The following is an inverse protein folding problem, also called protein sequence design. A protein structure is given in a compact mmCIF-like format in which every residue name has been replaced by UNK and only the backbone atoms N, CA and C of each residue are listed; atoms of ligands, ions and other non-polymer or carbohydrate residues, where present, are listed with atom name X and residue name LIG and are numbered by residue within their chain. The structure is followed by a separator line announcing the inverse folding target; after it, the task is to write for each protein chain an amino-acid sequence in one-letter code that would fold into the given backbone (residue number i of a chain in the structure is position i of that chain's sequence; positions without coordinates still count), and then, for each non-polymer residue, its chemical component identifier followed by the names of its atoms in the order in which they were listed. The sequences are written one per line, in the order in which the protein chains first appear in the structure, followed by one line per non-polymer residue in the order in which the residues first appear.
data_IF_500223432623
#
_entry.id   IF_500223432623
#
_cell.length_a   1.000
_cell.length_b   1.000
_cell.length_c   1.000
_cell.angle_alpha   90.00
_cell.angle_beta   90.00
_cell.angle_gamma   90.00
#
_symmetry.space_group_name_H-M   'P 1'
#
loop_
_entity.id
_entity.type
_entity.pdbx_description
1 polymer ?
#
# COMPACT_ATOMS: atom_id res chain seq x y z
N UNK A 1 -14.87 -32.96 50.28
CA UNK A 1 -14.15 -31.45 49.32
C UNK A 1 -14.16 -32.15 47.98
N UNK A 2 -15.41 -31.83 46.92
CA UNK A 2 -15.44 -31.84 46.03
C UNK A 2 -14.30 -30.39 44.96
N UNK A 3 -13.65 -30.89 44.10
CA UNK A 3 -12.62 -30.10 42.89
C UNK A 3 -13.90 -29.72 42.35
N UNK A 4 -14.24 -28.45 42.00
CA UNK A 4 -14.46 -28.03 40.80
C UNK A 4 -13.42 -27.48 39.57
N UNK A 5 -13.18 -28.50 38.42
CA UNK A 5 -12.26 -27.76 37.14
C UNK A 5 -12.85 -26.11 36.86
N UNK A 6 -12.04 -25.16 36.97
CA UNK A 6 -12.06 -24.02 36.35
C UNK A 6 -11.98 -24.31 34.76
N UNK A 7 -13.08 -24.57 33.99
CA UNK A 7 -12.80 -24.25 32.64
C UNK A 7 -12.87 -22.85 32.28
N UNK A 8 -11.52 -22.50 31.99
CA UNK A 8 -11.03 -21.04 31.15
C UNK A 8 -12.22 -20.77 30.33
N UNK A 9 -12.75 -20.07 29.66
CA UNK A 9 -14.00 -19.76 28.61
C UNK A 9 -12.46 -19.44 27.33
N UNK A 10 -13.12 -20.95 26.28
CA UNK A 10 -12.87 -20.85 25.44
C UNK A 10 -12.86 -19.89 24.43
N UNK A 11 -12.09 -18.67 24.54
CA UNK A 11 -12.23 -17.49 23.59
C UNK A 11 -12.62 -17.56 22.23
N UNK A 12 -14.17 -17.39 21.85
CA UNK A 12 -15.25 -17.67 20.46
C UNK A 12 -13.25 -17.29 19.24
N UNK A 13 -13.15 -18.39 18.42
CA UNK A 13 -12.64 -18.36 17.18
C UNK A 13 -13.22 -16.98 16.17
N UNK A 14 -11.99 -16.05 16.47
CA UNK A 14 -12.00 -14.86 15.31
C UNK A 14 -12.72 -15.49 13.81
N UNK A 15 -13.60 -14.45 13.50
CA UNK A 15 -14.19 -14.76 12.46
C UNK A 15 -13.17 -14.16 10.99
N UNK A 16 -13.65 -15.03 9.70
CA UNK A 16 -12.53 -14.83 8.93
C UNK A 16 -12.38 -13.26 8.50
N UNK A 17 -13.13 -12.25 8.67
CA UNK A 17 -12.57 -11.06 8.62
C UNK A 17 -12.27 -10.03 9.88
N UNK A 18 -12.46 -10.88 10.76
CA UNK A 18 -11.69 -10.48 12.32
C UNK A 18 -10.04 -10.73 11.59
N UNK A 19 -9.81 -11.81 11.26
CA UNK A 19 -8.31 -12.19 11.16
C UNK A 19 -7.82 -11.37 9.79
N UNK A 20 -8.53 -11.10 9.04
CA UNK A 20 -7.98 -10.36 7.92
C UNK A 20 -8.08 -8.35 8.31
N UNK A 21 -8.43 -8.50 9.29
CA UNK A 21 -8.36 -7.26 9.89
C UNK A 21 -6.73 -7.55 11.15
N UNK A 22 -7.04 -8.08 11.73
CA UNK A 22 -6.04 -8.52 12.07
C UNK A 22 -4.55 -8.65 11.79
N UNK A 23 -4.40 -9.44 10.48
CA UNK A 23 -3.24 -9.31 9.81
C UNK A 23 -2.87 -8.39 8.98
N UNK A 24 -3.65 -7.17 8.56
CA UNK A 24 -4.13 -5.92 8.19
C UNK A 24 -3.36 -5.23 9.36
N UNK A 25 -3.55 -5.15 10.47
CA UNK A 25 -3.28 -5.13 11.80
C UNK A 25 -1.50 -4.82 11.81
N UNK A 26 -1.25 -6.31 11.65
CA UNK A 26 -0.06 -7.00 12.29
C UNK A 26 0.84 -6.25 11.29
N UNK A 27 0.78 -6.34 9.37
CA UNK A 27 1.43 -5.87 8.46
C UNK A 27 1.81 -4.78 8.54
N UNK A 28 0.68 -3.59 9.26
CA UNK A 28 0.79 -2.20 8.78
C UNK A 28 1.93 -1.99 10.23
N UNK A 29 1.30 -2.44 11.53
CA UNK A 29 2.50 -2.62 11.84
C UNK A 29 4.17 -2.77 12.51
N UNK A 30 4.03 -3.59 11.42
CA UNK A 30 5.61 -3.69 11.03
C UNK A 30 6.18 -3.33 10.37
N UNK A 31 5.58 -2.47 9.00
CA UNK A 31 5.99 -1.56 8.53
C UNK A 31 6.06 -0.19 8.87
N UNK A 32 5.54 -0.02 9.72
CA UNK A 32 5.91 1.59 10.22
C UNK A 32 6.71 1.72 11.20
N UNK A 33 7.42 0.36 11.78
CA UNK A 33 8.04 0.02 12.72
C UNK A 33 9.56 -0.51 11.86
N UNK A 34 9.88 -0.47 11.09
CA UNK A 34 10.68 -1.20 10.05
C UNK A 34 11.85 0.31 9.51
N UNK A 35 11.34 1.29 9.73
CA UNK A 35 12.42 2.32 9.17
C UNK A 35 12.26 3.79 10.21
N UNK A 36 13.53 4.27 10.23
CA UNK A 36 14.26 5.39 10.96
C UNK A 36 14.54 4.85 12.27
N UNK A 37 15.70 5.83 12.54
CA UNK A 37 16.95 6.09 13.83
C UNK A 37 15.94 6.69 15.25
N UNK A 38 14.99 7.28 15.12
CA UNK A 38 14.16 8.02 15.99
C UNK A 38 12.65 8.51 15.63
N UNK A 39 12.03 8.43 16.76
CA UNK A 39 10.36 8.74 16.72
C UNK A 39 9.70 10.09 15.80
N UNK A 40 10.72 10.74 15.90
CA UNK A 40 10.69 12.45 15.21
C UNK A 40 10.67 11.66 13.52
N UNK A 41 11.89 11.39 12.89
CA UNK A 41 11.73 11.25 11.83
C UNK A 41 10.94 10.25 11.13
N UNK A 42 9.85 9.22 12.17
CA UNK A 42 9.10 8.34 11.71
C UNK A 42 8.15 9.45 11.58
N UNK A 43 7.84 10.23 12.20
CA UNK A 43 6.49 11.23 12.79
C UNK A 43 6.36 11.95 11.31
N UNK A 44 7.49 12.58 10.79
CA UNK A 44 7.60 13.31 9.54
C UNK A 44 7.78 12.38 8.54
N UNK A 45 7.66 11.29 8.27
CA UNK A 45 7.85 10.29 7.14
C UNK A 45 6.80 10.23 7.17
N UNK A 46 5.92 9.59 8.23
CA UNK A 46 4.31 9.37 8.13
C UNK A 46 3.35 10.24 7.65
N UNK A 47 3.78 11.44 8.31
CA UNK A 47 2.94 13.28 7.25
C UNK A 47 3.45 13.49 5.84
N UNK A 48 4.11 13.19 5.86
CA UNK A 48 4.67 12.61 3.81
C UNK A 48 3.74 12.14 3.19
N UNK A 49 3.70 10.52 3.89
CA UNK A 49 3.37 9.63 3.22
C UNK A 49 0.92 9.78 3.71
N UNK A 50 0.82 10.87 4.47
CA UNK A 50 -0.42 10.97 4.66
C UNK A 50 -1.39 11.90 3.37
N UNK A 51 -0.68 12.38 2.80
CA UNK A 51 -1.31 12.52 1.81
C UNK A 51 -2.81 12.61 0.97
N UNK A 52 -3.02 11.11 0.77
CA UNK A 52 -4.02 10.41 -0.20
C UNK A 52 -4.82 9.72 1.29
N UNK A 53 -4.40 9.52 2.41
CA UNK A 53 -5.52 9.48 3.41
C UNK A 53 -6.27 10.64 4.12
N UNK A 54 -5.55 11.30 4.23
CA UNK A 54 -5.97 13.08 4.46
C UNK A 54 -7.54 14.09 4.65
N UNK A 55 -8.37 12.86 2.78
CA UNK A 55 -10.08 13.31 2.74
C UNK A 55 -10.43 12.07 3.31
N UNK A 56 -9.85 11.10 4.07
CA UNK A 56 -10.47 10.21 4.94
C UNK A 56 -10.64 10.31 6.32
N UNK A 57 -10.11 11.37 6.66
CA UNK A 57 -10.07 11.72 7.59
C UNK A 57 -10.94 13.31 8.45
N UNK A 58 -11.77 12.98 9.65
CA UNK A 58 -12.91 13.62 9.59
C UNK A 58 -12.18 14.99 10.12
N UNK A 59 -11.04 14.83 11.23
CA UNK A 59 -10.63 15.91 12.17
C UNK A 59 -9.06 16.11 11.79
N UNK A 60 -8.59 16.68 10.57
CA UNK A 60 -7.48 16.69 10.63
C UNK A 60 -6.55 17.26 11.10
N UNK A 61 -6.50 18.46 11.89
CA UNK A 61 -5.76 19.01 12.84
C UNK A 61 -6.18 18.05 14.09
N UNK A 62 -6.92 18.14 14.52
CA UNK A 62 -6.35 17.13 15.78
C UNK A 62 -5.76 15.70 15.92
N UNK A 63 -6.12 15.64 14.11
CA UNK A 63 -5.53 14.35 14.02
C UNK A 63 -3.86 14.14 13.75
N UNK A 64 -3.43 15.49 13.50
CA UNK A 64 -2.10 16.20 13.23
C UNK A 64 -1.20 16.22 14.10
N UNK A 65 -2.21 16.85 15.50
CA UNK A 65 -1.45 17.30 16.78
C UNK A 65 -1.45 15.67 17.62
N UNK A 66 -2.18 14.71 17.46
CA UNK A 66 -2.10 13.65 17.60
C UNK A 66 -1.06 12.80 16.95
N UNK A 67 -0.47 13.24 15.79
CA UNK A 67 0.32 12.13 15.19
C UNK A 67 1.85 13.33 15.57
N UNK A 68 2.07 14.52 16.40
CA UNK A 68 2.92 15.00 16.77
C UNK A 68 3.48 14.58 18.11
N UNK A 69 2.10 14.29 18.98
CA UNK A 69 2.38 13.64 20.00
C UNK A 69 3.36 12.46 20.20
N UNK A 70 2.65 11.71 19.06
CA UNK A 70 3.85 10.27 18.95
C UNK A 70 5.06 10.49 18.92
N UNK A 71 5.93 11.81 18.16
CA UNK A 71 6.91 12.27 18.09
C UNK A 71 7.72 11.61 19.11
N UNK A 72 7.40 12.24 20.30
CA UNK A 72 8.14 12.14 21.73
C UNK A 72 7.80 10.60 22.49
N UNK A 73 7.38 9.65 21.41
CA UNK A 73 7.17 7.81 22.38
C UNK A 73 8.63 7.38 22.08
N UNK A 74 9.57 7.15 22.94
CA UNK A 74 10.92 6.78 22.14
C UNK A 74 10.58 5.19 22.03
N UNK A 75 9.81 4.58 23.16
CA UNK A 75 9.81 2.80 22.71
C UNK A 75 9.42 2.41 21.85
N UNK A 76 9.71 1.84 21.36
CA UNK A 76 9.27 1.17 20.10
C UNK A 76 7.93 0.52 19.83
N UNK A 77 7.63 -0.27 21.11
CA UNK A 77 6.34 -0.96 20.96
C UNK A 77 4.78 0.21 21.46
N UNK A 78 5.63 1.03 22.34
CA UNK A 78 4.66 2.10 22.66
C UNK A 78 4.46 3.06 21.44
N UNK A 79 5.34 3.54 20.95
CA UNK A 79 4.85 4.40 19.51
C UNK A 79 4.44 4.15 18.31
N UNK A 80 4.70 2.71 18.33
CA UNK A 80 3.54 1.61 17.14
C UNK A 80 2.08 1.68 17.55
N UNK A 81 2.15 1.47 19.28
CA UNK A 81 0.41 0.89 19.43
C UNK A 81 0.07 2.39 19.64
N UNK A 82 0.59 3.28 19.84
CA UNK A 82 -0.08 4.88 20.09
C UNK A 82 -0.59 5.27 18.31
N UNK A 83 0.63 4.90 17.44
CA UNK A 83 0.23 5.20 16.11
C UNK A 83 -1.04 4.44 15.69
N UNK A 84 -0.89 3.31 16.09
CA UNK A 84 -2.02 2.45 15.55
C UNK A 84 -3.54 2.67 15.91
N UNK A 85 -3.43 3.41 17.26
CA UNK A 85 -5.08 3.47 18.30
C UNK A 85 -5.11 4.83 17.41
N UNK A 86 -4.28 5.95 16.85
CA UNK A 86 -4.49 7.01 15.95
C UNK A 86 -5.09 6.68 14.69
N UNK A 87 -4.24 5.70 13.77
CA UNK A 87 -5.14 5.29 12.56
C UNK A 87 -6.06 4.20 12.58
N UNK A 88 -6.74 3.82 13.25
CA UNK A 88 -7.79 2.94 14.01
C UNK A 88 -9.10 3.35 12.61
N UNK A 89 -9.73 4.77 13.41
CA UNK A 89 -10.84 4.76 12.46
C UNK A 89 -10.63 4.92 11.48
N UNK A 90 -9.53 5.42 10.65
CA UNK A 90 -9.17 5.17 9.22
C UNK A 90 -9.02 3.97 8.62
N UNK A 91 -8.67 2.45 9.29
CA UNK A 91 -8.45 1.35 9.30
C UNK A 91 -10.27 0.54 9.29
N UNK A 92 -10.46 1.32 10.25
CA UNK A 92 -12.19 0.45 10.54
C UNK A 92 -13.11 0.92 9.35
N UNK A 93 -12.75 2.13 8.88
CA UNK A 93 -13.54 2.78 7.67
C UNK A 93 -13.12 1.96 6.03
N UNK A 94 -12.32 1.50 6.29
CA UNK A 94 -11.91 1.05 4.87
C UNK A 94 -12.72 -0.89 5.01
N UNK A 95 -12.82 -1.56 6.20
CA UNK A 95 -13.72 -2.56 6.48
C UNK A 95 -15.25 -2.34 6.31
N UNK A 96 -15.65 -1.32 6.95
CA UNK A 96 -16.69 -0.97 6.99
C UNK A 96 -17.21 -0.48 5.81
N UNK A 97 -17.10 0.53 5.26
CA UNK A 97 -17.39 1.09 3.93
C UNK A 97 -16.31 1.08 2.61
N UNK A 98 -15.72 -0.38 2.22
CA UNK A 98 -14.71 -0.28 1.01
C UNK A 98 -14.81 0.24 -0.09
N UNK A 99 -15.90 0.75 0.08
CA UNK A 99 -16.14 1.28 -1.44
C UNK A 99 -16.09 2.73 -1.82
N UNK A 100 -16.99 3.50 -0.63
CA UNK A 100 -16.24 4.47 0.09
C UNK A 100 -14.66 4.91 0.08
N UNK A 101 -14.41 3.98 1.11
CA UNK A 101 -12.71 4.28 1.47
C UNK A 101 -11.93 4.52 0.09
N UNK A 102 -12.47 3.76 -0.56
CA UNK A 102 -11.49 4.11 -1.78
C UNK A 102 -11.91 5.30 -3.09
N UNK A 103 -13.27 5.12 -3.03
CA UNK A 103 -13.68 6.37 -3.71
C UNK A 103 -13.20 7.70 -2.81
N UNK A 104 -13.02 7.64 -1.47
CA UNK A 104 -12.30 8.95 -1.19
C UNK A 104 -10.77 8.91 -0.89
N UNK A 105 -10.13 8.04 -1.27
CA UNK A 105 -8.65 7.79 -1.20
C UNK A 105 -7.77 7.90 -2.38
N UNK A 106 -8.85 7.44 -3.47
CA UNK A 106 -8.11 7.74 -4.95
C UNK A 106 -8.44 8.65 -5.61
N UNK A 107 -8.89 9.94 -4.82
CA UNK A 107 -8.61 11.46 -5.09
C UNK A 107 -7.35 11.92 -4.65
N UNK A 108 -5.95 10.65 -5.30
CA UNK A 108 -5.20 12.36 -5.84
C UNK A 108 -4.91 12.91 -6.98
N UNK A 109 -5.08 13.96 -6.66
CA UNK A 109 -5.33 14.58 -8.42
C UNK A 109 -4.77 14.31 -9.44
N UNK A 110 -3.29 14.01 -9.18
CA UNK A 110 -2.04 13.81 -9.87
C UNK A 110 -2.22 12.45 -10.68
N UNK A 111 -2.70 11.15 -10.21
CA UNK A 111 -2.77 10.17 -10.48
C UNK A 111 -3.80 9.71 -11.70
N UNK A 112 -3.53 9.07 -13.44
CA UNK A 112 -4.21 8.88 -14.25
C UNK A 112 -4.50 7.40 -13.75
N UNK A 113 -5.94 7.39 -13.75
CA UNK A 113 -6.47 5.44 -13.85
C UNK A 113 -5.96 5.31 -14.92
N UNK A 114 -6.03 3.89 -15.26
CA UNK A 114 -5.79 2.94 -16.24
C UNK A 114 -7.08 2.25 -16.33
N UNK A 115 -7.17 1.28 -15.09
CA UNK A 115 -8.32 0.56 -14.77
C UNK A 115 -8.21 0.68 -12.95
N UNK A 116 -8.85 0.09 -12.68
CA UNK A 116 -8.87 -0.23 -10.74
C UNK A 116 -8.06 -1.24 -10.21
N UNK A 117 -7.12 -1.63 -10.65
CA UNK A 117 -6.26 -2.37 -10.34
C UNK A 117 -4.62 -1.27 -10.55
N UNK A 118 -4.57 -0.32 -12.10
CA UNK A 118 -3.48 0.35 -12.15
C UNK A 118 -3.72 1.67 -12.45
N UNK A 119 -3.22 2.87 -11.49
CA UNK A 119 -2.98 4.13 -11.87
C UNK A 119 -1.18 4.74 -12.35
N UNK A 120 -1.70 5.51 -12.47
CA UNK A 120 0.34 5.89 -13.19
C UNK A 120 0.26 7.66 -13.28
N UNK A 121 1.23 8.21 -13.06
CA UNK A 121 1.56 9.61 -13.29
C UNK A 121 2.94 9.90 -13.66
N UNK A 122 3.21 10.94 -14.48
CA UNK A 122 4.14 10.95 -15.05
C UNK A 122 4.80 12.48 -14.09
N UNK A 123 6.28 11.92 -14.20
CA UNK A 123 7.43 12.64 -13.51
C UNK A 123 8.73 12.84 -13.88
N UNK A 124 8.58 14.00 -14.90
CA UNK A 124 9.79 14.19 -15.50
C UNK A 124 9.72 13.09 -16.96
N UNK A 125 10.92 12.29 -16.98
CA UNK A 125 10.84 11.02 -18.46
C UNK A 125 10.80 9.76 -17.45
N UNK A 126 9.76 9.42 -16.32
CA UNK A 126 9.78 8.70 -15.72
C UNK A 126 7.78 8.06 -15.39
N UNK A 127 7.83 7.70 -16.27
CA UNK A 127 6.16 6.68 -15.48
C UNK A 127 6.39 5.98 -14.41
N UNK A 128 5.64 6.53 -13.28
CA UNK A 128 5.32 6.03 -11.54
C UNK A 128 4.01 5.48 -12.30
N UNK A 129 4.03 3.77 -11.62
CA UNK A 129 2.88 2.64 -11.87
C UNK A 129 2.96 2.78 -10.73
N UNK A 130 1.57 2.52 -10.12
CA UNK A 130 0.73 2.21 -8.62
C UNK A 130 -0.38 0.53 -8.97
N UNK A 131 -0.45 -0.31 -8.00
CA UNK A 131 -0.30 -1.30 -8.32
C UNK A 131 -1.38 -1.85 -6.85
N UNK A 132 -3.01 -1.80 -7.14
CA UNK A 132 -3.94 -2.09 -6.18
C UNK A 132 -4.42 -3.39 -6.23
N UNK A 133 -3.43 -4.17 -6.19
CA UNK A 133 -3.89 -5.88 -6.58
C UNK A 133 -4.79 -6.61 -5.21
N UNK A 134 -4.31 -5.83 -4.09
CA UNK A 134 -5.06 -6.35 -3.01
C UNK A 134 -6.43 -6.24 -2.18
N UNK A 135 -6.59 -4.31 -2.86
CA UNK A 135 -7.99 -3.78 -2.83
C UNK A 135 -9.41 -3.81 -3.43
N UNK A 136 -9.39 -4.75 -3.91
CA UNK A 136 -10.68 -5.32 -4.36
C UNK A 136 -11.25 -6.29 -3.82
N UNK A 137 -12.12 -5.76 -2.86
CA UNK A 137 -12.73 -7.30 -2.57
C UNK A 137 -13.91 -8.62 -3.43
N UNK A 138 -13.62 -7.70 -4.54
CA UNK A 138 -15.25 -8.83 -5.41
C UNK A 138 -14.18 -9.46 -6.00
N UNK A 139 -12.94 -9.28 -6.44
CA UNK A 139 -11.86 -10.10 -7.22
C UNK A 139 -10.99 -11.34 -6.80
N UNK A 140 -11.72 -12.34 -6.17
CA UNK A 140 -11.87 -13.79 -5.87
C UNK A 140 -11.30 -14.21 -7.12
N UNK A 141 -9.65 -14.00 -7.76
CA UNK A 141 -8.69 -15.33 -8.54
C UNK A 141 -8.95 -15.69 -9.84
N UNK A 142 -8.98 -14.66 -10.88
CA UNK A 142 -8.80 -15.52 -12.25
C UNK A 142 -8.68 -13.73 -12.74
N UNK A 143 -9.15 -12.51 -12.67
CA UNK A 143 -8.97 -11.70 -13.57
C UNK A 143 -8.20 -10.38 -13.32
N UNK A 144 -7.32 -10.77 -12.24
CA UNK A 144 -6.36 -9.62 -12.02
C UNK A 144 -4.96 -9.39 -12.63
N UNK A 145 -4.61 -10.67 -12.94
CA UNK A 145 -3.37 -10.37 -13.82
C UNK A 145 -3.87 -10.14 -15.21
N UNK A 146 -4.80 -10.20 -15.49
CA UNK A 146 -5.21 -9.55 -16.69
C UNK A 146 -5.38 -8.80 -17.11
N UNK A 147 -6.08 -7.99 -15.61
CA UNK A 147 -6.14 -6.58 -15.43
C UNK A 147 -5.13 -5.94 -16.04
N UNK A 148 -4.04 -6.58 -15.15
CA UNK A 148 -2.21 -5.37 -15.05
C UNK A 148 -1.98 -5.71 -16.37
N UNK A 149 -2.17 -6.89 -17.00
CA UNK A 149 -1.40 -6.81 -18.47
C UNK A 149 -1.86 -5.87 -18.84
N UNK A 150 -3.82 -5.44 -19.43
CA UNK A 150 -4.63 -5.00 -20.20
C UNK A 150 -4.38 -3.18 -19.85
N UNK A 151 -4.08 -2.82 -18.81
CA UNK A 151 -2.95 -1.63 -18.12
C UNK A 151 -2.01 -1.44 -18.29
N UNK A 152 -1.00 -2.65 -18.47
CA UNK A 152 0.49 -2.47 -19.31
C UNK A 152 0.37 -2.00 -20.35
N UNK A 153 -0.68 -2.75 -21.57
CA UNK A 153 -1.18 -2.96 -22.69
C UNK A 153 -1.47 -1.00 -23.34
N UNK A 154 -2.57 -0.65 -22.15
CA UNK A 154 -2.64 1.15 -22.52
C UNK A 154 -1.68 1.95 -22.23
N UNK A 155 -1.21 1.35 -20.61
CA UNK A 155 0.06 2.36 -20.57
C UNK A 155 1.33 2.33 -21.79
N UNK A 156 1.48 1.29 -22.79
CA UNK A 156 2.10 1.08 -23.79
C UNK A 156 1.84 2.51 -25.14
N UNK A 157 0.87 2.08 -24.59
CA UNK A 157 -0.12 3.38 -26.17
C UNK A 157 0.50 4.96 -25.25
N UNK A 158 0.31 5.11 -23.98
CA UNK A 158 0.68 6.13 -23.27
C UNK A 158 2.47 6.69 -23.71
N UNK A 159 2.76 5.44 -23.69
CA UNK A 159 4.32 5.76 -23.64
C UNK A 159 4.90 5.73 -24.88
N UNK A 160 4.07 5.50 -25.98
CA UNK A 160 4.50 5.62 -27.43
C UNK A 160 4.16 7.52 -27.73
N UNK A 161 3.29 7.54 -27.19
CA UNK A 161 3.07 9.16 -27.75
C UNK A 161 3.49 10.35 -26.46
N UNK A 162 4.66 9.52 -25.71
CA UNK A 162 5.31 10.42 -25.13
C UNK A 162 7.08 10.26 -25.20
N UNK A 163 7.93 10.49 -25.86
CA UNK A 163 8.63 10.15 -26.38
C UNK A 163 9.79 10.40 -25.41
N UNK A 164 9.74 11.59 -24.39
CA UNK A 164 10.41 11.92 -23.25
C UNK A 164 10.44 10.77 -22.20
N UNK A 165 9.62 9.81 -22.53
CA UNK A 165 9.62 8.51 -21.32
C UNK A 165 11.13 7.90 -21.68
N UNK A 166 11.68 7.79 -20.35
CA UNK A 166 12.98 6.72 -20.82
C UNK A 166 12.59 5.88 -19.47
N UNK A 167 11.92 5.45 -18.59
CA UNK A 167 11.66 4.72 -18.01
C UNK A 167 10.11 4.57 -16.95
N UNK A 168 9.96 3.28 -16.78
CA UNK A 168 8.60 3.03 -15.70
C UNK A 168 8.95 2.09 -15.21
N UNK A 169 8.58 2.65 -13.80
CA UNK A 169 8.68 2.19 -12.58
C UNK A 169 7.85 2.45 -11.07
N UNK A 170 7.43 1.80 -10.34
CA UNK A 170 6.74 1.52 -9.59
C UNK A 170 7.70 1.10 -8.16
N UNK A 171 6.89 1.38 -6.83
CA UNK A 171 7.02 1.13 -5.56
C UNK A 171 5.70 0.58 -4.78
N UNK A 172 5.58 -0.54 -4.68
CA UNK A 172 4.19 -0.87 -4.43
C UNK A 172 4.21 -2.02 -3.20
N UNK A 173 3.91 -1.86 -1.97
CA UNK A 173 3.26 -3.15 -1.03
C UNK A 173 3.69 -4.32 -2.22
N UNK A 174 2.62 -4.55 -2.93
CA UNK A 174 2.65 -5.68 -4.25
C UNK A 174 3.81 -5.90 -4.24
N UNK A 175 4.92 -5.38 -5.15
CA UNK A 175 6.63 -5.27 -5.59
C UNK A 175 7.08 -5.95 -4.68
N UNK A 176 7.56 -5.42 -3.20
CA UNK A 176 7.61 -6.10 -2.24
C UNK A 176 7.16 -7.48 -1.62
N UNK A 177 6.09 -7.79 -1.36
CA UNK A 177 5.77 -9.27 -0.96
C UNK A 177 5.92 -10.03 -2.08
N UNK A 178 5.24 -10.09 -3.56
CA UNK A 178 5.41 -10.71 -4.53
C UNK A 178 6.58 -10.16 -5.66
N UNK A 179 7.80 -10.06 -5.66
CA UNK A 179 8.25 -9.65 -6.49
C UNK A 179 8.30 -10.24 -7.56
N UNK A 180 8.46 -11.53 -7.87
CA UNK A 180 8.52 -12.73 -8.84
C UNK A 180 6.85 -12.39 -9.93
N UNK A 181 6.01 -12.05 -9.11
CA UNK A 181 4.51 -11.70 -10.25
C UNK A 181 5.12 -10.88 -11.04
N UNK A 182 5.71 -9.78 -10.35
CA UNK A 182 6.14 -8.74 -11.73
C UNK A 182 6.98 -8.78 -12.42
N UNK A 183 7.93 -9.50 -12.01
CA UNK A 183 9.33 -10.04 -13.12
C UNK A 183 8.54 -10.65 -13.79
N UNK A 184 7.77 -11.35 -13.65
CA UNK A 184 6.79 -12.12 -15.14
C UNK A 184 6.30 -11.09 -15.90
N UNK A 185 6.19 -10.15 -15.76
CA UNK A 185 5.66 -9.07 -16.83
C UNK A 185 6.94 -8.49 -17.16
N UNK A 186 8.27 -8.54 -17.25
CA UNK A 186 9.53 -7.80 -17.48
C UNK A 186 9.69 -6.96 -16.73
N UNK A 187 9.26 -6.30 -15.68
CA UNK A 187 10.07 -5.60 -14.39
C UNK A 187 11.17 -6.08 -13.89
N UNK A 188 12.33 -5.71 -13.47
CA UNK A 188 13.25 -5.94 -13.23
C UNK A 188 13.05 -4.99 -11.59
N UNK A 189 13.26 -6.47 -10.42
CA UNK A 189 12.73 -5.83 -9.14
C UNK A 189 14.23 -5.20 -8.39
N UNK A 190 14.61 -4.67 -7.86
CA UNK A 190 15.40 -4.39 -6.95
C UNK A 190 15.60 -5.53 -5.77
N UNK A 191 16.96 -6.32 -5.92
CA UNK A 191 16.88 -7.16 -4.71
C UNK A 191 17.67 -6.60 -3.53
N UNK A 192 18.34 -4.95 -3.44
CA UNK A 192 18.68 -4.81 -2.24
C UNK A 192 18.29 -3.04 -2.09
N UNK A 193 17.06 -3.15 -1.24
CA UNK A 193 17.36 -1.88 -0.36
C UNK A 193 17.80 -2.68 1.10
N UNK A 194 18.74 -1.75 1.27
CA UNK A 194 19.52 -1.96 2.87
C UNK A 194 19.01 -1.68 3.75
N UNK A 195 17.71 -1.04 3.55
CA UNK A 195 16.92 -0.52 5.08
C UNK A 195 15.31 -0.78 5.34
N UNK A 196 14.66 -1.63 4.18
CA UNK A 196 13.41 -2.46 4.31
C UNK A 196 13.31 -3.11 3.36
N UNK A 197 12.83 -4.19 3.71
CA UNK A 197 12.23 -5.02 2.69
C UNK A 197 10.73 -4.59 2.20
N UNK A 198 10.05 -3.80 2.15
CA UNK A 198 8.70 -3.13 2.39
C UNK A 198 8.94 -2.08 0.67
N UNK A 199 10.36 -1.42 0.44
CA UNK A 199 10.79 -0.41 -0.57
C UNK A 199 11.77 -0.86 -1.77
N UNK A 200 10.98 -2.52 -2.00
CA UNK A 200 11.25 -2.75 -3.84
C UNK A 200 10.93 -2.33 -4.99
N UNK A 201 11.77 -1.63 -5.13
CA UNK A 201 11.08 -0.81 -6.59
C UNK A 201 11.60 -1.65 -7.38
N UNK A 202 10.33 -1.44 -8.55
CA UNK A 202 10.50 -2.07 -9.93
C UNK A 202 10.82 -1.29 -10.88
N UNK A 203 11.08 -1.94 -11.88
CA UNK A 203 11.53 -1.04 -13.22
C UNK A 203 11.50 -1.74 -14.45
N UNK A 204 11.55 -0.95 -15.52
CA UNK A 204 11.23 -1.76 -16.99
C UNK A 204 11.66 0.12 -17.66
N UNK A 205 12.52 -0.55 -18.82
CA UNK A 205 13.15 0.27 -19.88
C UNK A 205 12.14 0.64 -20.67
N UNK A 206 12.00 1.76 -21.05
CA UNK A 206 11.42 2.07 -22.93
C UNK A 206 11.15 1.36 -23.71
N UNK A 207 11.95 1.04 -23.81
CA UNK A 207 12.15 0.19 -25.08
C UNK A 207 12.10 -1.30 -24.82
N UNK A 208 12.10 -2.04 -24.18
CA UNK A 208 11.81 -3.04 -23.43
C UNK A 208 10.27 -3.27 -23.33
N UNK A 209 9.75 -1.99 -22.72
CA UNK A 209 8.51 -1.82 -22.15
C UNK A 209 7.33 -1.86 -23.33
N UNK A 210 7.59 -1.08 -24.60
CA UNK A 210 7.25 -1.07 -25.58
C UNK A 210 7.22 -2.31 -26.20
N UNK A 211 8.36 -2.99 -26.73
CA UNK A 211 8.66 -4.53 -27.42
C UNK A 211 7.46 -5.28 -26.98
N UNK A 212 7.23 -5.17 -24.77
CA UNK A 212 6.65 -6.36 -24.68
C UNK A 212 5.02 -5.69 -24.88
N UNK A 213 4.86 -4.60 -24.86
CA UNK A 213 3.52 -3.82 -24.73
C UNK A 213 2.61 -3.85 -25.71
N UNK A 214 3.75 -2.98 -26.93
CA UNK A 214 2.70 -2.55 -28.00
C UNK A 214 2.27 -2.98 -29.09
N UNK A 215 2.81 -4.41 -28.97
CA UNK A 215 2.56 -5.66 -30.26
C UNK A 215 1.39 -6.51 -29.62
N UNK A 216 0.69 -5.71 -28.53
CA UNK A 216 -0.33 -7.02 -28.25
C UNK A 216 -2.05 -6.97 -28.61
#
# INVERSE_FOLDING_TARGET
MEKFPLSSPEKPALSEDEKKRLEFYRVSKAGIAETYKTSKERVEYIKSTLEGIMPLIENKEAFLSRLDECADIEEKDQFVDALFELFKPIIDKKFEDPESFLAEGEKRPDYIEINKVVSYEISESTIFIHIYLNEVPEQRNENILTKFKEAMQKLAQVVQNHPEISLIEGNSLMIARRPRVIERFGFTVDKESTESSLNRRAYISREDFLKRYLKG
#
